data_IF_427610229543
#
_entry.id   IF_427610229543
#
_cell.length_a   1.000
_cell.length_b   1.000
_cell.length_c   1.000
_cell.angle_alpha   90.00
_cell.angle_beta   90.00
_cell.angle_gamma   90.00
#
_symmetry.space_group_name_H-M   'P 1'
#
loop_
_entity.id
_entity.type
_entity.pdbx_description
1 polymer ?
#
# COMPACT_ATOMS: atom_id res chain seq x y z
N UNK A 1 -9.52 -13.76 1.48
CA UNK A 1 -8.86 -12.56 1.50
C UNK A 1 -9.84 -11.14 1.28
N UNK A 2 -10.43 -10.33 1.63
CA UNK A 2 -11.52 -8.80 0.98
C UNK A 2 -10.22 -8.96 -0.30
N UNK A 3 -10.98 -8.67 -1.11
CA UNK A 3 -10.43 -7.96 -2.26
C UNK A 3 -9.35 -6.91 -2.58
N UNK A 4 -9.62 -5.82 -0.89
CA UNK A 4 -8.18 -4.70 -0.75
C UNK A 4 -7.27 -5.16 0.14
N UNK A 5 -7.23 -6.24 0.74
CA UNK A 5 -6.36 -6.93 1.18
C UNK A 5 -5.29 -7.34 0.16
N UNK A 6 -6.30 -8.22 -1.36
CA UNK A 6 -5.74 -8.65 -2.17
C UNK A 6 -4.61 -7.75 -3.63
N UNK A 7 -5.41 -6.67 -2.91
CA UNK A 7 -4.76 -5.48 -3.86
C UNK A 7 -3.95 -5.02 -3.12
N UNK A 8 -3.85 -4.87 -1.80
CA UNK A 8 -2.52 -4.45 -1.03
C UNK A 8 -1.75 -4.99 -1.21
N UNK A 9 -1.43 -6.92 -0.67
CA UNK A 9 -0.29 -7.61 -1.32
C UNK A 9 0.20 -7.38 -2.78
N UNK A 10 -0.49 -7.29 -3.74
CA UNK A 10 -0.14 -7.08 -5.32
C UNK A 10 0.82 -5.53 -5.37
N UNK A 11 0.45 -4.86 -4.26
CA UNK A 11 0.82 -3.53 -4.56
C UNK A 11 2.30 -3.28 -3.85
N UNK A 12 2.13 -4.07 -2.63
CA UNK A 12 3.05 -4.59 -1.39
C UNK A 12 4.46 -5.61 -2.35
N UNK A 13 4.03 -6.40 -3.45
CA UNK A 13 5.14 -7.10 -4.30
C UNK A 13 6.01 -6.17 -5.69
N UNK A 14 4.56 -5.22 -6.10
CA UNK A 14 5.39 -4.52 -6.97
C UNK A 14 6.41 -3.46 -6.04
N UNK A 15 5.97 -2.90 -5.06
CA UNK A 15 6.75 -1.81 -4.23
C UNK A 15 8.60 -2.15 -4.02
N UNK A 16 8.31 -3.27 -3.60
CA UNK A 16 9.51 -4.48 -3.60
C UNK A 16 10.19 -4.39 -4.49
N UNK A 17 9.87 -4.64 -5.25
CA UNK A 17 10.26 -4.88 -6.86
C UNK A 17 10.70 -3.55 -7.22
N UNK A 18 10.28 -2.34 -7.20
CA UNK A 18 10.57 -1.17 -7.73
C UNK A 18 11.53 -0.71 -6.57
N UNK A 19 12.00 -1.23 -5.20
CA UNK A 19 12.76 -0.81 -4.33
C UNK A 19 14.53 -1.53 -5.02
N UNK A 20 14.14 -2.93 -5.03
CA UNK A 20 15.04 -4.05 -5.48
C UNK A 20 15.29 -3.00 -7.28
N UNK A 21 14.91 -2.91 -8.00
CA UNK A 21 15.49 -1.90 -9.38
C UNK A 21 16.10 -0.56 -8.83
N UNK A 22 15.97 0.19 -7.76
CA UNK A 22 16.12 1.80 -7.52
C UNK A 22 17.77 1.03 -6.83
N UNK A 23 17.99 0.02 -6.47
CA UNK A 23 19.31 -0.25 -5.87
C UNK A 23 20.20 -0.56 -6.96
N UNK A 24 19.71 -1.29 -8.24
CA UNK A 24 20.78 -2.01 -9.58
C UNK A 24 20.54 -1.02 -10.49
N UNK A 25 19.67 0.05 -10.86
CA UNK A 25 20.17 0.85 -11.71
C UNK A 25 20.56 2.37 -11.36
N UNK A 26 20.66 3.44 -12.09
CA UNK A 26 21.33 4.79 -11.17
C UNK A 26 21.00 5.34 -12.25
N UNK A 27 21.06 7.21 -11.86
CA UNK A 27 20.11 8.36 -12.73
C UNK A 27 18.96 8.47 -12.84
N UNK A 28 18.13 8.69 -13.91
CA UNK A 28 16.60 9.25 -13.36
C UNK A 28 15.84 8.04 -13.43
N UNK A 29 16.07 6.84 -13.45
CA UNK A 29 15.50 6.18 -13.59
C UNK A 29 14.88 5.29 -12.28
N UNK A 30 16.03 5.52 -11.29
CA UNK A 30 15.80 5.68 -9.95
C UNK A 30 14.52 6.30 -9.09
N UNK A 31 13.99 7.94 -9.79
CA UNK A 31 13.28 8.61 -9.80
C UNK A 31 11.85 8.27 -10.30
N UNK A 32 11.84 7.61 -11.34
CA UNK A 32 10.62 7.10 -11.62
C UNK A 32 10.38 5.79 -10.63
N UNK A 33 11.39 5.11 -10.38
CA UNK A 33 10.73 3.73 -9.59
C UNK A 33 10.44 4.13 -8.32
N UNK A 34 10.98 5.40 -7.73
CA UNK A 34 10.89 6.11 -6.24
C UNK A 34 9.08 6.37 -6.51
N UNK A 35 8.71 7.16 -7.46
CA UNK A 35 7.46 7.86 -7.72
C UNK A 35 6.58 6.09 -7.69
N UNK A 36 6.75 5.59 -8.25
CA UNK A 36 5.80 4.00 -8.43
C UNK A 36 5.89 3.91 -6.92
N UNK A 37 7.52 3.44 -6.36
CA UNK A 37 7.50 1.86 -5.17
C UNK A 37 6.48 2.62 -4.05
N UNK A 38 6.80 4.40 -3.22
CA UNK A 38 6.08 5.02 -2.31
C UNK A 38 5.15 4.73 -2.15
N UNK A 39 4.05 5.08 -3.27
CA UNK A 39 2.94 4.81 -2.76
C UNK A 39 2.34 2.98 -3.37
N UNK A 40 2.62 2.72 -3.46
CA UNK A 40 2.31 1.49 -3.58
C UNK A 40 2.90 0.43 -2.09
N UNK A 41 4.39 1.01 -2.00
CA UNK A 41 4.25 0.71 -0.30
C UNK A 41 3.63 1.07 0.37
N UNK A 42 3.45 2.51 0.65
CA UNK A 42 2.24 3.00 1.64
C UNK A 42 0.66 2.13 1.78
N UNK A 43 0.23 2.10 0.50
CA UNK A 43 -0.97 1.84 0.50
C UNK A 43 -0.98 0.49 0.47
N UNK A 44 0.51 -0.47 0.16
CA UNK A 44 -0.10 -1.95 0.13
C UNK A 44 0.22 -2.56 2.40
N UNK A 45 1.10 -1.63 2.81
CA UNK A 45 0.98 -1.93 4.02
C UNK A 45 -0.29 -1.36 4.67
N UNK A 46 -0.74 -0.57 4.14
CA UNK A 46 -1.64 0.55 4.74
C UNK A 46 -3.24 -0.82 5.03
N UNK A 47 -3.23 -1.53 3.50
CA UNK A 47 -4.32 -2.05 3.40
C UNK A 47 -4.23 -3.85 3.42
N UNK A 48 -2.80 -3.98 3.69
CA UNK A 48 -2.54 -5.80 3.89
C UNK A 48 -2.01 -5.95 5.16
N UNK A 49 -1.17 -4.99 5.84
CA UNK A 49 -0.85 -5.16 7.24
C UNK A 49 -2.11 -4.75 8.41
N UNK A 50 -2.45 -3.57 7.84
CA UNK A 50 -3.31 -2.87 8.82
C UNK A 50 -4.69 -3.51 8.75
N UNK A 51 -5.09 -4.54 10.12
CA UNK A 51 -6.12 -5.23 9.85
C UNK A 51 -7.37 -4.48 9.72
N UNK A 52 -8.35 -4.50 9.15
CA UNK A 52 -9.35 -3.36 9.39
C UNK A 52 -10.17 -3.30 9.84
N UNK A 53 -10.04 -1.90 11.10
CA UNK A 53 -10.34 -1.41 12.21
C UNK A 53 -11.98 -1.40 12.22
N UNK A 54 -12.67 -1.88 13.06
CA UNK A 54 -14.19 -2.18 13.13
C UNK A 54 -14.78 -1.48 12.45
N UNK A 55 -14.34 -0.66 11.38
CA UNK A 55 -15.10 0.64 10.42
C UNK A 55 -15.84 -0.16 9.36
N UNK A 56 -16.63 -0.93 9.67
CA UNK A 56 -17.27 -2.22 8.52
C UNK A 56 -18.06 -0.71 7.86
N UNK A 57 -18.28 -0.05 7.95
CA UNK A 57 -19.11 0.95 7.00
C UNK A 57 -18.14 2.57 7.54
N UNK A 58 -17.80 3.09 5.78
CA UNK A 58 -17.16 4.55 5.55
C UNK A 58 -18.76 5.03 6.37
N UNK A 59 -18.97 6.15 6.89
CA UNK A 59 -19.17 7.24 7.42
C UNK A 59 -19.61 7.09 9.10
N UNK A 60 -19.45 6.36 9.85
CA UNK A 60 -19.60 6.15 11.33
C UNK A 60 -18.74 6.85 11.90
N UNK A 61 -18.86 7.69 12.49
CA UNK A 61 -18.09 8.82 13.60
C UNK A 61 -17.76 7.42 14.41
N UNK A 62 -16.85 7.45 15.38
CA UNK A 62 -16.12 6.69 16.48
C UNK A 62 -17.44 6.91 17.83
N UNK A 63 -18.35 7.90 17.76
CA UNK A 63 -18.70 8.53 19.03
C UNK A 63 -20.16 8.51 18.90
N UNK A 64 -21.38 7.94 17.78
CA UNK A 64 -22.20 7.62 17.66
C UNK A 64 -22.48 6.03 17.91
N UNK A 65 -22.96 5.87 19.30
CA UNK A 65 -23.29 4.15 19.25
C UNK A 65 -24.29 4.08 18.96
N UNK A 66 -24.56 2.93 18.69
CA UNK A 66 -25.42 2.27 17.82
C UNK A 66 -26.41 2.66 17.56
#
# INVERSE_FOLDING_TARGET
>A
MDEERKCGLYLLIIGLLCTFGIVMFKGMICYLLYVIAVPCLLYGIGSYLIPKTRRKNAGRLPFRGF
#
